data_IF_209989113526
#
_entry.id   IF_209989113526
#
_cell.length_a   1.000
_cell.length_b   1.000
_cell.length_c   1.000
_cell.angle_alpha   90.00
_cell.angle_beta   90.00
_cell.angle_gamma   90.00
#
_symmetry.space_group_name_H-M   'P 1'
#
loop_
_entity.id
_entity.type
_entity.pdbx_description
1 polymer ?
#
# COMPACT_ATOMS: atom_id res chain seq x y z
N UNK A 1 6.37 -2.00 -16.35
CA UNK A 1 6.41 -2.03 -14.60
C UNK A 1 5.49 -0.78 -13.84
N UNK A 2 4.51 -0.93 -12.98
CA UNK A 2 3.31 -0.14 -12.97
C UNK A 2 4.19 0.76 -11.57
N UNK A 3 3.73 1.90 -11.85
CA UNK A 3 4.09 2.88 -10.51
C UNK A 3 2.76 3.01 -9.58
N UNK A 4 3.36 2.31 -7.92
CA UNK A 4 2.04 2.88 -6.81
C UNK A 4 1.80 3.83 -6.58
N UNK A 5 -0.09 4.18 -6.79
CA UNK A 5 -0.12 5.31 -6.76
C UNK A 5 -1.29 4.65 -5.17
N UNK A 6 -1.24 6.13 -4.59
CA UNK A 6 -1.94 5.96 -3.04
C UNK A 6 -2.95 6.78 -3.20
N UNK A 7 -4.51 5.71 -2.95
CA UNK A 7 -5.97 6.50 -3.21
C UNK A 7 -5.84 7.47 -2.39
N UNK A 8 -6.79 8.82 -2.47
CA UNK A 8 -6.74 10.03 -1.56
C UNK A 8 -5.49 10.83 -1.69
N UNK A 9 -4.18 10.39 -2.11
CA UNK A 9 -3.30 11.63 -2.22
C UNK A 9 -2.93 12.00 -3.81
N UNK A 10 -2.40 12.95 -3.82
CA UNK A 10 -1.48 13.51 -5.07
C UNK A 10 -0.44 12.98 -5.34
N UNK A 11 -0.75 12.09 -6.86
CA UNK A 11 0.92 11.91 -6.92
C UNK A 11 0.98 12.27 -8.77
N UNK A 12 2.49 12.50 -8.60
CA UNK A 12 3.25 13.36 -9.83
C UNK A 12 3.25 12.07 -11.05
N UNK A 13 2.61 12.03 -12.16
CA UNK A 13 2.56 10.97 -12.75
C UNK A 13 3.57 11.51 -13.90
N UNK A 14 4.71 10.84 -14.83
CA UNK A 14 5.54 11.83 -15.83
C UNK A 14 5.24 10.67 -17.01
N UNK A 15 4.82 11.51 -18.26
CA UNK A 15 4.78 11.05 -19.47
C UNK A 15 6.32 11.75 -20.32
N UNK A 16 6.45 11.28 -21.54
CA UNK A 16 7.63 11.42 -22.27
C UNK A 16 7.44 10.33 -23.57
N UNK A 17 7.70 11.77 -25.12
CA UNK A 17 6.98 11.16 -25.92
C UNK A 17 8.16 10.83 -27.13
N UNK A 18 8.03 10.20 -27.77
CA UNK A 18 9.23 9.84 -28.13
C UNK A 18 9.13 9.61 -30.11
N UNK A 19 9.20 10.41 -31.33
CA UNK A 19 9.59 10.11 -32.39
C UNK A 19 9.62 8.62 -32.89
N UNK A 20 9.80 8.51 -34.07
CA UNK A 20 9.94 7.27 -34.80
C UNK A 20 11.61 6.99 -34.51
N UNK A 21 12.00 7.86 -34.79
CA UNK A 21 13.67 7.34 -34.43
C UNK A 21 14.35 7.25 -33.01
N UNK A 22 13.15 7.69 -32.06
CA UNK A 22 13.80 7.72 -30.62
C UNK A 22 14.03 9.05 -29.95
N UNK A 23 13.53 10.07 -30.54
CA UNK A 23 14.15 11.52 -29.65
C UNK A 23 12.99 11.93 -29.28
N UNK A 24 13.26 12.34 -27.95
CA UNK A 24 12.12 12.87 -27.18
C UNK A 24 11.85 14.36 -27.96
N UNK A 25 10.48 14.43 -27.74
CA UNK A 25 9.46 15.40 -28.15
C UNK A 25 8.77 15.90 -27.08
N UNK A 26 8.97 17.77 -27.16
CA UNK A 26 8.76 18.26 -26.54
C UNK A 26 7.58 19.48 -26.47
N UNK A 27 7.47 19.64 -27.55
CA UNK A 27 6.60 20.65 -28.70
C UNK A 27 5.45 20.17 -29.14
N UNK A 28 3.89 19.45 -27.75
CA UNK A 28 3.01 18.50 -28.49
C UNK A 28 2.30 19.46 -28.41
N UNK A 29 1.19 19.19 -29.09
CA UNK A 29 -0.11 20.37 -29.08
C UNK A 29 -1.41 19.21 -28.78
N UNK A 30 -2.37 19.58 -28.28
CA UNK A 30 -3.66 18.86 -28.10
C UNK A 30 -3.51 17.50 -26.81
N UNK A 31 -2.38 17.62 -26.37
CA UNK A 31 -1.99 16.90 -24.98
C UNK A 31 -3.03 16.40 -23.97
N UNK A 32 -3.69 15.44 -24.01
CA UNK A 32 -4.34 14.94 -22.86
C UNK A 32 -3.79 13.30 -22.31
N UNK A 33 -4.54 13.09 -21.25
CA UNK A 33 -4.40 11.89 -20.47
C UNK A 33 -5.83 10.93 -20.55
N UNK A 34 -5.82 9.57 -20.60
CA UNK A 34 -6.76 9.10 -20.10
C UNK A 34 -6.57 7.55 -19.38
N UNK A 35 -6.81 7.74 -17.94
CA UNK A 35 -7.13 6.24 -16.92
C UNK A 35 -7.41 4.91 -17.91
N UNK A 36 -7.18 4.11 -17.50
CA UNK A 36 -8.09 2.60 -18.22
C UNK A 36 -7.60 1.51 -16.83
N UNK A 37 -8.92 0.92 -16.77
CA UNK A 37 -8.41 -0.44 -16.00
C UNK A 37 -7.85 -1.65 -16.81
N UNK A 38 -6.95 -1.94 -15.95
CA UNK A 38 -6.30 -3.24 -16.69
C UNK A 38 -6.86 -4.44 -16.74
N UNK A 39 -7.79 -4.69 -16.09
CA UNK A 39 -8.71 -5.76 -15.92
C UNK A 39 -10.05 -5.72 -16.74
N UNK A 40 -10.42 -4.56 -17.24
CA UNK A 40 -11.95 -4.48 -17.99
C UNK A 40 -11.51 -3.71 -19.18
N UNK A 41 -10.27 -3.07 -19.19
CA UNK A 41 -10.02 -2.00 -20.35
C UNK A 41 -10.68 -1.25 -20.45
N UNK A 42 -11.64 -0.72 -19.82
CA UNK A 42 -12.46 0.78 -19.97
C UNK A 42 -11.75 1.80 -19.06
N UNK A 43 -12.36 2.96 -20.24
CA UNK A 43 -11.80 4.02 -18.88
C UNK A 43 -12.73 4.65 -17.92
N UNK A 44 -11.57 4.93 -16.70
CA UNK A 44 -11.99 5.06 -15.73
C UNK A 44 -11.86 6.46 -15.36
N UNK A 45 -11.06 7.41 -16.20
CA UNK A 45 -11.09 8.93 -16.21
C UNK A 45 -10.88 9.15 -17.20
N UNK A 46 -11.22 10.10 -18.12
CA UNK A 46 -11.04 10.91 -19.54
C UNK A 46 -10.38 12.12 -19.44
N UNK A 47 -9.73 12.73 -20.57
CA UNK A 47 -9.19 14.03 -20.74
C UNK A 47 -8.52 14.93 -19.58
N UNK A 48 -7.82 14.24 -18.83
CA UNK A 48 -6.75 14.16 -18.19
C UNK A 48 -5.93 15.46 -18.21
N UNK A 49 -5.99 16.70 -18.05
CA UNK A 49 -4.98 17.83 -18.24
C UNK A 49 -3.34 17.37 -18.01
N UNK A 50 -2.61 17.36 -18.97
CA UNK A 50 -1.35 17.66 -18.83
C UNK A 50 -0.73 18.80 -18.59
N UNK A 51 0.06 18.60 -18.18
CA UNK A 51 1.20 20.04 -17.80
C UNK A 51 2.76 19.60 -18.35
N UNK A 52 3.37 20.84 -18.85
CA UNK A 52 5.06 20.62 -19.53
C UNK A 52 6.14 21.23 -18.56
N UNK A 53 6.84 20.22 -17.95
CA UNK A 53 7.94 20.83 -17.60
C UNK A 53 9.04 21.20 -18.44
N UNK A 54 9.31 22.84 -18.62
CA UNK A 54 10.47 22.88 -19.93
C UNK A 54 12.09 22.67 -18.79
N UNK A 55 11.77 22.59 -18.00
CA UNK A 55 13.46 22.23 -17.19
C UNK A 55 13.48 21.11 -17.29
N UNK A 56 12.99 20.23 -17.47
CA UNK A 56 13.26 18.66 -17.30
C UNK A 56 12.60 17.79 -18.82
N UNK A 57 11.88 18.90 -19.35
CA UNK A 57 11.66 18.49 -20.72
C UNK A 57 10.70 16.64 -20.90
N UNK A 58 9.69 17.02 -19.75
CA UNK A 58 8.44 15.96 -19.50
C UNK A 58 6.92 16.35 -19.35
N UNK A 59 5.98 16.23 -20.09
CA UNK A 59 4.68 16.15 -19.47
C UNK A 59 4.44 15.36 -18.11
N UNK A 60 3.71 16.14 -17.72
CA UNK A 60 2.77 15.68 -16.30
C UNK A 60 1.60 15.59 -15.57
N UNK A 61 0.89 15.26 -15.09
CA UNK A 61 -0.90 14.93 -14.53
C UNK A 61 -0.20 15.17 -12.94
N UNK A 62 -0.64 15.95 -11.83
CA UNK A 62 -0.82 15.58 -10.62
C UNK A 62 -1.84 14.78 -10.64
N UNK A 63 -2.45 13.40 -10.33
CA UNK A 63 -3.54 13.19 -10.01
C UNK A 63 -3.94 12.61 -8.53
N UNK A 64 -5.01 12.86 -8.27
CA UNK A 64 -5.25 12.15 -6.93
C UNK A 64 -6.43 10.82 -7.14
N UNK A 65 -5.60 9.48 -6.75
CA UNK A 65 -7.07 8.39 -7.36
C UNK A 65 -8.09 8.53 -6.23
N UNK A 66 -9.22 8.42 -6.51
CA UNK A 66 -10.24 8.28 -5.63
C UNK A 66 -10.34 7.35 -4.65
N UNK A 67 -10.68 7.35 -3.75
CA UNK A 67 -10.80 6.49 -2.60
C UNK A 67 -11.06 4.84 -2.34
N UNK A 68 -12.06 4.67 -3.76
CA UNK A 68 -12.45 3.22 -3.92
C UNK A 68 -11.67 2.88 -4.79
N UNK A 69 -10.73 3.09 -5.27
CA UNK A 69 -9.90 2.82 -6.72
C UNK A 69 -8.97 1.71 -6.20
N UNK A 70 -8.78 0.44 -6.71
CA UNK A 70 -7.48 -0.09 -6.10
C UNK A 70 -7.41 -1.32 -6.97
N UNK A 71 -6.10 -1.64 -7.11
CA UNK A 71 -5.93 -2.48 -8.39
C UNK A 71 -4.77 -1.96 -9.23
N UNK A 72 -4.71 -2.50 -10.28
CA UNK A 72 -4.04 -1.95 -11.92
C UNK A 72 -4.39 -1.43 -12.47
N UNK A 73 -3.48 -0.21 -13.27
CA UNK A 73 -4.87 0.70 -14.50
C UNK A 73 -3.72 1.12 -14.86
N UNK A 74 -3.92 1.73 -16.14
CA UNK A 74 -2.99 2.39 -16.72
C UNK A 74 -3.43 3.36 -17.57
N UNK A 75 -2.35 5.20 -17.44
CA UNK A 75 -3.03 5.97 -18.03
C UNK A 75 -2.61 5.48 -19.50
N UNK A 76 -3.41 6.57 -20.78
CA UNK A 76 -2.61 6.44 -22.54
C UNK A 76 -2.55 7.99 -22.32
N UNK A 77 -1.07 8.64 -22.08
CA UNK A 77 -1.60 10.21 -22.42
C UNK A 77 -1.13 9.80 -24.14
N UNK A 78 -1.79 11.15 -25.02
CA UNK A 78 -1.59 11.14 -26.30
C UNK A 78 -1.30 12.60 -26.49
N UNK A 79 -0.61 13.33 -27.37
CA UNK A 79 -0.47 14.47 -28.20
C UNK A 79 -0.26 14.80 -29.79
N UNK A 80 -0.10 15.94 -30.18
CA UNK A 80 0.16 15.73 -31.28
C UNK A 80 1.21 16.74 -31.54
N UNK A 81 2.07 15.71 -32.69
CA UNK A 81 3.68 17.04 -32.86
C UNK A 81 3.41 17.80 -34.23
N UNK A 82 4.02 18.30 -34.42
CA UNK A 82 4.33 19.83 -35.18
C UNK A 82 3.85 19.19 -36.78
N UNK A 83 4.04 18.11 -36.68
CA UNK A 83 4.01 17.33 -38.30
C UNK A 83 2.46 16.92 -37.71
N UNK A 84 1.38 16.95 -36.87
CA UNK A 84 0.15 16.74 -36.85
C UNK A 84 0.42 15.15 -36.52
N UNK A 85 1.01 14.35 -36.49
CA UNK A 85 1.21 12.93 -36.18
C UNK A 85 0.76 12.33 -34.35
N UNK A 86 -0.06 12.10 -33.83
CA UNK A 86 -0.44 11.59 -32.90
C UNK A 86 0.58 11.42 -32.46
N UNK A 87 0.97 11.08 -31.06
CA UNK A 87 1.77 10.64 -30.02
C UNK A 87 1.41 9.91 -29.03
N UNK A 88 1.87 8.87 -28.29
CA UNK A 88 1.59 8.36 -27.39
C UNK A 88 2.19 7.58 -26.49
N UNK A 89 2.19 8.08 -24.76
CA UNK A 89 2.65 7.58 -23.45
C UNK A 89 1.68 6.38 -22.64
N UNK A 90 2.38 5.69 -22.70
CA UNK A 90 1.45 5.04 -21.53
C UNK A 90 2.31 4.59 -20.52
N UNK A 91 1.61 4.94 -19.06
CA UNK A 91 2.34 4.34 -18.09
C UNK A 91 1.19 4.06 -17.30
N UNK A 92 2.16 2.55 -17.32
CA UNK A 92 0.67 1.81 -15.93
C UNK A 92 1.41 1.70 -14.29
N UNK A 93 0.32 2.12 -13.75
CA UNK A 93 0.07 2.35 -12.01
C UNK A 93 -0.61 0.89 -11.61
N UNK A 94 -0.62 1.01 -10.14
CA UNK A 94 -1.01 0.08 -9.08
C UNK A 94 -1.43 1.17 -8.50
N UNK A 95 -2.71 1.28 -8.42
CA UNK A 95 -3.86 2.05 -7.41
C UNK A 95 -3.60 1.19 -6.30
N UNK A 96 -3.23 1.65 -4.90
CA UNK A 96 -3.57 1.33 -3.78
C UNK A 96 -4.79 2.05 -3.11
N UNK A 97 -5.39 1.16 -2.40
CA UNK A 97 -7.08 1.62 -1.23
C UNK A 97 -6.09 2.81 -0.53
N UNK A 98 -7.32 4.07 -0.76
CA UNK A 98 -7.24 4.88 0.32
C UNK A 98 -6.61 4.39 2.09
N UNK A 99 -5.45 5.05 1.99
CA UNK A 99 -4.37 4.62 3.16
C UNK A 99 -4.90 5.71 4.41
N UNK A 100 -6.24 5.91 4.70
CA UNK A 100 -6.99 6.55 6.00
C UNK A 100 -5.90 5.71 7.79
N UNK A 101 -5.17 5.01 7.44
CA UNK A 101 -4.60 4.64 8.66
C UNK A 101 -2.96 4.84 8.19
N UNK A 102 -2.51 5.22 7.14
CA UNK A 102 -1.55 5.91 7.36
C UNK A 102 -1.17 7.66 8.35
N UNK A 103 -2.03 7.95 8.55
CA UNK A 103 -2.50 8.88 9.93
C UNK A 103 -1.84 8.63 10.91
N UNK A 104 -1.55 6.94 10.86
CA UNK A 104 -1.39 6.77 12.19
C UNK A 104 0.50 6.54 12.02
N UNK A 105 0.61 6.98 11.27
CA UNK A 105 2.21 7.13 10.56
C UNK A 105 2.52 8.52 10.94
N UNK A 106 2.94 9.06 12.30
CA UNK A 106 3.04 10.56 12.52
C UNK A 106 4.25 11.21 11.39
N UNK A 107 4.10 11.93 10.38
CA UNK A 107 4.66 12.54 9.18
C UNK A 107 6.31 13.44 10.03
N UNK A 108 5.72 13.95 10.80
CA UNK A 108 7.03 15.01 11.33
C UNK A 108 7.85 14.14 12.10
N UNK A 109 7.32 12.59 12.75
CA UNK A 109 8.66 12.16 13.25
C UNK A 109 9.04 11.58 11.81
N UNK A 110 8.42 11.30 10.99
CA UNK A 110 9.29 10.50 9.80
C UNK A 110 10.19 11.72 8.80
N UNK A 111 9.83 12.54 8.97
CA UNK A 111 10.52 13.54 8.30
C UNK A 111 12.42 14.07 8.97
N UNK A 112 12.00 13.79 10.69
CA UNK A 112 13.02 13.60 11.25
C UNK A 112 14.51 12.55 10.81
N UNK A 113 13.87 11.69 10.06
CA UNK A 113 14.60 10.78 9.37
C UNK A 113 15.11 11.08 8.14
N UNK A 114 14.51 11.84 7.34
CA UNK A 114 14.86 13.00 6.34
C UNK A 114 15.66 13.96 6.68
N UNK A 115 16.71 13.64 5.82
CA UNK A 115 18.30 14.90 6.02
C UNK A 115 18.07 15.26 4.82
N UNK A 116 16.81 16.30 4.86
CA UNK A 116 16.77 17.11 3.45
C UNK A 116 15.69 18.73 3.98
N UNK A 117 16.29 19.93 3.63
CA UNK A 117 16.05 21.38 4.06
C UNK A 117 14.46 21.55 3.80
N UNK A 118 14.26 21.15 2.54
CA UNK A 118 13.29 20.90 1.39
C UNK A 118 12.61 19.91 1.40
N UNK A 119 11.34 19.22 1.80
CA UNK A 119 10.83 17.80 2.21
C UNK A 119 9.65 18.17 1.18
N UNK A 120 9.43 17.28 -0.06
CA UNK A 120 8.73 17.08 -0.90
C UNK A 120 7.27 16.19 -0.23
N UNK A 121 6.61 16.85 0.35
CA UNK A 121 5.17 16.09 1.23
C UNK A 121 4.85 15.06 0.11
N UNK A 122 4.65 15.55 -0.98
CA UNK A 122 3.52 14.80 -2.14
C UNK A 122 3.86 12.93 -2.48
N UNK A 123 5.61 12.92 -1.44
CA UNK A 123 6.09 11.46 -2.56
C UNK A 123 5.78 10.68 -0.64
N UNK A 124 5.80 11.33 0.28
CA UNK A 124 6.04 10.94 1.50
C UNK A 124 4.95 9.49 1.76
N UNK A 125 4.23 9.78 1.41
CA UNK A 125 2.55 8.73 1.50
C UNK A 125 3.02 7.31 1.13
N UNK A 126 3.34 7.25 -0.21
CA UNK A 126 3.75 6.20 -1.15
C UNK A 126 4.92 5.66 -0.33
N UNK A 127 6.30 6.30 -0.48
CA UNK A 127 7.33 6.02 0.33
C UNK A 127 6.89 5.20 2.41
N UNK A 128 5.87 5.88 2.87
CA UNK A 128 5.59 5.25 4.28
C UNK A 128 5.15 3.86 3.49
N UNK A 129 3.93 3.38 2.69
CA UNK A 129 3.30 2.90 2.43
C UNK A 129 4.33 1.57 1.74
N UNK A 130 5.49 1.99 0.86
CA UNK A 130 5.90 0.67 0.13
C UNK A 130 7.11 0.21 1.44
N UNK A 131 7.36 1.06 2.92
CA UNK A 131 8.32 1.11 3.43
C UNK A 131 7.58 0.08 4.92
N UNK A 132 6.25 0.42 4.95
CA UNK A 132 5.38 -0.63 5.33
C UNK A 132 4.77 -2.03 5.16
N UNK A 133 4.94 -2.16 3.77
CA UNK A 133 4.82 -3.26 3.22
C UNK A 133 5.73 -4.03 3.52
N UNK A 134 6.81 -3.63 2.98
CA UNK A 134 8.23 -4.39 3.51
C UNK A 134 8.21 -4.95 5.17
N UNK A 135 8.42 -4.16 5.61
CA UNK A 135 8.16 -4.37 7.28
C UNK A 135 6.94 -5.39 7.69
N UNK A 136 6.05 -5.59 7.17
CA UNK A 136 4.48 -6.28 6.95
C UNK A 136 5.61 -7.77 6.85
N UNK A 137 6.12 -7.74 5.55
CA UNK A 137 6.03 -8.81 4.63
C UNK A 137 7.59 -9.50 5.70
N UNK A 138 8.24 -8.95 6.14
CA UNK A 138 9.52 -9.65 7.08
C UNK A 138 8.75 -10.07 8.42
N UNK A 139 8.32 -9.30 9.01
CA UNK A 139 7.39 -9.84 10.45
C UNK A 139 6.57 -10.59 10.12
N UNK A 140 5.67 -11.03 9.00
CA UNK A 140 4.76 -11.77 8.78
C UNK A 140 3.55 -11.11 9.87
N UNK A 141 3.42 -9.62 10.26
CA UNK A 141 2.56 -8.85 10.56
C UNK A 141 1.73 -8.12 10.18
N UNK A 142 0.47 -7.58 10.74
CA UNK A 142 0.04 -6.37 9.77
C UNK A 142 0.29 -5.33 10.71
N UNK A 143 0.91 -4.33 9.80
CA UNK A 143 0.68 -3.14 10.94
C UNK A 143 0.32 -2.23 10.98
N UNK A 144 -0.37 -1.88 9.20
CA UNK A 144 -1.48 -0.87 9.72
C UNK A 144 -2.82 -1.59 9.73
N UNK A 145 -3.83 -0.75 10.31
CA UNK A 145 -4.98 -1.89 10.93
C UNK A 145 -5.87 -1.86 9.58
N UNK A 146 -6.27 -2.91 9.18
CA UNK A 146 -7.26 -3.17 8.52
C UNK A 146 -8.39 -4.48 8.74
N UNK A 147 -9.55 -4.75 8.66
CA UNK A 147 -10.46 -5.27 8.40
C UNK A 147 -9.65 -6.51 7.71
N UNK A 148 -10.43 -7.26 8.06
CA UNK A 148 -10.37 -9.36 7.91
C UNK A 148 -11.92 -10.44 8.11
N UNK A 149 -12.22 -10.66 6.96
CA UNK A 149 -13.24 -11.97 7.70
C UNK A 149 -12.64 -12.99 7.06
N UNK A 150 -12.38 -14.00 8.24
CA UNK A 150 -11.71 -15.26 7.82
C UNK A 150 -12.87 -16.55 8.53
N UNK A 151 -12.92 -17.71 7.85
CA UNK A 151 -13.75 -18.78 7.98
C UNK A 151 -12.37 -19.65 8.47
N UNK A 152 -12.51 -20.02 9.83
CA UNK A 152 -11.76 -20.86 10.44
C UNK A 152 -12.43 -21.43 11.41
N UNK A 153 -11.66 -22.66 11.78
CA UNK A 153 -11.54 -24.32 12.05
C UNK A 153 -11.91 -23.75 13.83
N UNK A 154 -12.11 -24.30 14.73
CA UNK A 154 -12.65 -24.54 16.53
C UNK A 154 -11.58 -25.49 16.93
N UNK A 155 -10.67 -25.24 17.41
CA UNK A 155 -9.59 -26.54 17.78
C UNK A 155 -9.22 -26.34 19.17
N UNK A 156 -9.90 -27.34 19.95
CA UNK A 156 -9.69 -27.07 21.51
C UNK A 156 -10.05 -25.75 22.34
N UNK A 157 -11.19 -25.33 21.60
CA UNK A 157 -11.19 -23.96 22.14
C UNK A 157 -10.67 -22.64 21.65
N UNK A 158 -10.15 -22.79 20.86
CA UNK A 158 -9.00 -21.71 20.42
C UNK A 158 -9.51 -21.25 19.01
N UNK A 159 -9.05 -20.68 18.47
CA UNK A 159 -9.61 -20.11 16.89
C UNK A 159 -8.17 -19.78 16.66
N UNK A 160 -7.54 -20.02 15.28
CA UNK A 160 -5.94 -19.11 14.83
C UNK A 160 -6.58 -18.26 13.65
N UNK A 161 -6.03 -17.38 13.77
CA UNK A 161 -6.64 -16.18 12.17
C UNK A 161 -5.04 -15.89 12.08
N UNK A 162 -5.22 -15.92 10.56
CA UNK A 162 -4.05 -15.91 8.71
C UNK A 162 -3.58 -14.44 9.58
N UNK A 163 -3.85 -13.59 9.62
CA UNK A 163 -3.76 -12.25 9.67
C UNK A 163 -3.69 -11.40 11.80
N UNK A 164 -2.14 -11.16 11.76
CA UNK A 164 -2.16 -10.77 13.30
C UNK A 164 -1.35 -9.48 13.33
N UNK A 165 -1.04 -8.96 14.20
CA UNK A 165 -1.71 -8.75 15.34
C UNK A 165 -3.15 -8.25 15.60
N UNK A 166 -3.73 -9.15 16.79
CA UNK A 166 -5.54 -8.80 16.70
C UNK A 166 -5.82 -7.36 17.32
N UNK A 167 -6.14 -6.28 16.88
CA UNK A 167 -6.44 -5.20 17.29
C UNK A 167 -8.16 -5.44 17.91
N UNK A 168 -9.35 -5.87 17.29
CA UNK A 168 -10.49 -6.12 17.94
C UNK A 168 -11.06 -6.72 16.88
N UNK A 169 -11.96 -7.59 17.69
CA UNK A 169 -12.78 -8.46 17.06
C UNK A 169 -14.08 -7.94 17.24
N UNK A 170 -14.80 -7.52 15.89
CA UNK A 170 -16.22 -7.00 15.19
C UNK A 170 -17.29 -7.95 15.36
N UNK A 171 -16.94 -9.06 15.21
CA UNK A 171 -18.73 -10.23 15.08
C UNK A 171 -17.72 -11.63 15.03
N UNK A 172 -18.32 -12.56 15.63
CA UNK A 172 -17.84 -13.68 15.44
C UNK A 172 -19.55 -14.69 15.55
N UNK A 173 -19.44 -15.34 13.89
CA UNK A 173 -20.81 -16.06 13.50
C UNK A 173 -20.72 -17.45 13.58
N UNK A 174 -21.17 -18.17 13.42
CA UNK A 174 -21.29 -19.18 13.57
C UNK A 174 -21.65 -19.74 12.18
N UNK A 175 -21.78 -20.75 11.19
CA UNK A 175 -22.38 -21.21 9.80
C UNK A 175 -23.59 -20.60 9.46
N UNK A 176 -24.72 -20.72 10.93
CA UNK A 176 -26.29 -20.45 10.67
C UNK A 176 -26.66 -19.42 11.08
N UNK A 177 -24.67 -18.31 11.03
CA UNK A 177 -25.54 -16.69 11.06
C UNK A 177 -25.62 -16.55 12.67
N UNK A 178 -25.63 -17.04 13.43
CA UNK A 178 -25.88 -17.11 14.97
C UNK A 178 -24.52 -16.07 15.64
N UNK A 179 -24.96 -15.79 16.38
CA UNK A 179 -22.96 -14.33 16.89
C UNK A 179 -22.99 -14.84 18.52
N UNK A 180 -21.62 -15.07 18.29
CA UNK A 180 -21.04 -16.20 19.44
C UNK A 180 -20.59 -14.79 20.12
N UNK A 181 -20.89 -14.45 21.55
CA UNK A 181 -20.28 -13.14 22.48
C UNK A 181 -19.48 -13.58 23.07
N UNK A 182 -19.22 -15.19 23.82
CA UNK A 182 -18.52 -15.53 24.89
C UNK A 182 -17.07 -16.19 24.13
N UNK A 183 -16.75 -14.65 23.85
CA UNK A 183 -14.87 -14.85 23.60
C UNK A 183 -13.58 -13.72 24.08
N UNK A 184 -12.59 -14.49 24.09
CA UNK A 184 -11.49 -13.68 24.38
C UNK A 184 -10.43 -13.42 23.38
N UNK A 185 -10.02 -12.69 23.52
CA UNK A 185 -8.25 -12.32 22.68
C UNK A 185 -7.25 -12.95 23.76
N UNK A 186 -7.04 -14.53 23.16
CA UNK A 186 -5.71 -15.36 24.12
C UNK A 186 -4.32 -14.78 23.83
N UNK A 187 -4.22 -14.07 22.84
CA UNK A 187 -2.83 -14.06 21.73
C UNK A 187 -3.20 -13.01 20.87
N UNK A 188 -3.10 -11.81 21.30
CA UNK A 188 -3.06 -10.56 19.91
C UNK A 188 -1.96 -10.99 18.86
N UNK A 189 -0.47 -11.26 19.69
CA UNK A 189 0.34 -11.47 18.19
C UNK A 189 0.42 -12.23 17.52
N UNK A 190 -0.07 -13.53 17.82
CA UNK A 190 -0.09 -15.06 17.24
C UNK A 190 -1.34 -15.38 16.89
N UNK A 191 -2.75 -13.96 16.50
CA UNK A 191 -4.07 -14.28 15.93
C UNK A 191 -4.71 -15.49 16.88
N UNK A 192 -4.16 -15.85 18.07
CA UNK A 192 -5.24 -16.44 18.98
C UNK A 192 -6.21 -16.15 19.47
N UNK A 193 -7.42 -16.72 19.07
CA UNK A 193 -8.88 -16.38 20.09
C UNK A 193 -9.04 -17.58 21.00
N UNK A 194 -9.55 -16.98 21.79
CA UNK A 194 -10.49 -18.28 23.12
C UNK A 194 -12.16 -17.80 23.04
N UNK A 195 -12.44 -18.91 22.39
CA UNK A 195 -14.09 -19.01 22.49
C UNK A 195 -14.19 -20.22 23.36
N UNK A 196 -15.42 -19.66 24.40
CA UNK A 196 -16.22 -20.46 24.93
C UNK A 196 -17.59 -20.35 24.87
N UNK A 197 -17.66 -21.24 23.09
CA UNK A 197 -18.95 -22.16 23.05
C UNK A 197 -20.18 -22.59 24.34
N UNK A 198 -20.78 -21.66 25.10
CA UNK A 198 -21.80 -22.51 26.17
C UNK A 198 -23.36 -21.88 25.92
N UNK A 199 -23.99 -23.08 24.24
CA UNK A 199 -25.14 -22.69 24.03
C UNK A 199 -25.65 -24.02 24.22
N UNK A 200 -26.77 -24.22 24.89
CA UNK A 200 -27.65 -25.12 25.76
C UNK A 200 -28.43 -25.87 25.23
N UNK A 201 -28.06 -26.34 24.16
CA UNK A 201 -28.30 -27.97 23.43
C UNK A 201 -27.05 -28.79 23.45
N UNK A 202 -26.69 -30.00 23.88
CA UNK A 202 -25.54 -30.94 23.82
C UNK A 202 -25.52 -31.00 22.55
N UNK A 203 -24.10 -30.24 21.91
CA UNK A 203 -23.62 -30.30 20.91
C UNK A 203 -22.62 -31.60 20.82
N UNK A 204 -23.25 -32.68 20.69
CA UNK A 204 -22.24 -33.77 20.00
C UNK A 204 -21.26 -33.16 19.17
N UNK A 205 -19.97 -31.91 19.25
CA UNK A 205 -19.52 -32.30 18.42
C UNK A 205 -18.15 -32.89 18.34
N UNK A 206 -18.19 -33.63 17.87
CA UNK A 206 -16.68 -33.73 17.18
C UNK A 206 -16.06 -32.67 16.69
N UNK A 207 -15.15 -32.07 16.96
CA UNK A 207 -13.73 -31.89 16.32
C UNK A 207 -13.92 -30.88 15.24
N UNK A 208 -15.00 -29.87 14.55
CA UNK A 208 -15.17 -29.21 13.51
C UNK A 208 -16.27 -28.27 13.39
N UNK A 209 -16.56 -27.54 14.38
CA UNK A 209 -16.88 -26.41 14.38
C UNK A 209 -16.04 -25.12 13.46
N UNK A 210 -16.96 -24.76 12.37
CA UNK A 210 -16.69 -23.46 11.76
C UNK A 210 -17.44 -22.39 12.22
N UNK A 211 -16.23 -21.46 12.35
CA UNK A 211 -16.69 -19.99 12.67
C UNK A 211 -16.10 -18.80 11.50
N UNK A 212 -16.96 -17.79 11.24
CA UNK A 212 -16.91 -16.46 10.69
C UNK A 212 -16.77 -15.58 11.24
N UNK A 213 -15.14 -15.53 11.37
CA UNK A 213 -14.74 -13.90 12.13
C UNK A 213 -14.71 -12.93 11.73
N UNK A 214 -15.02 -11.67 11.96
CA UNK A 214 -14.80 -10.12 11.33
C UNK A 214 -14.42 -9.62 12.82
N UNK A 215 -12.66 -9.14 11.74
CA UNK A 215 -11.85 -8.84 13.08
C UNK A 215 -11.18 -7.71 12.46
N UNK A 216 -10.37 -6.83 13.13
CA UNK A 216 -9.51 -5.46 12.60
C UNK A 216 -8.30 -6.34 13.22
N UNK A 217 -7.16 -6.25 12.52
CA UNK A 217 -5.49 -6.97 12.63
C UNK A 217 -4.54 -5.68 11.96
N UNK A 218 -3.25 -5.64 12.87
CA UNK A 218 -2.92 -4.23 13.17
C UNK A 218 -2.32 -3.66 14.33
N UNK A 219 -1.62 -2.56 14.46
CA UNK A 219 -1.35 -2.15 15.39
C UNK A 219 -2.02 -0.85 15.59
N UNK A 220 -2.51 -0.11 16.50
CA UNK A 220 -2.67 1.48 17.18
C UNK A 220 -2.32 1.61 18.72
N UNK A 221 -1.37 2.05 19.23
CA UNK A 221 -1.03 2.52 18.52
C UNK A 221 0.34 1.74 17.69
N UNK A 222 1.03 2.15 16.65
CA UNK A 222 2.32 1.59 16.37
C UNK A 222 3.76 1.04 17.09
N UNK A 223 4.14 -0.27 17.35
CA UNK A 223 5.05 -0.07 18.04
C UNK A 223 6.06 0.91 17.96
N UNK A 224 6.82 1.61 18.58
CA UNK A 224 8.05 2.68 18.61
C UNK A 224 9.00 1.92 17.43
N UNK A 225 9.50 0.61 17.98
CA UNK A 225 10.60 -0.18 17.01
C UNK A 225 9.76 -0.73 15.39
N UNK A 226 8.63 -0.89 15.26
CA UNK A 226 8.30 -0.85 13.78
C UNK A 226 8.37 0.34 13.40
N UNK A 227 8.08 1.25 14.25
CA UNK A 227 8.03 2.61 13.29
C UNK A 227 8.92 3.19 12.91
N UNK A 228 10.18 2.92 13.79
CA UNK A 228 11.35 3.27 13.73
C UNK A 228 11.77 2.80 13.00
N UNK A 229 11.52 1.22 12.12
CA UNK A 229 11.88 0.64 11.14
C UNK A 229 11.37 1.32 9.83
N UNK A 230 10.05 1.58 10.36
CA UNK A 230 9.43 2.31 8.55
C UNK A 230 10.56 3.85 8.53
N UNK A 231 10.92 4.24 9.73
CA UNK A 231 11.07 5.69 9.40
C UNK A 231 12.64 5.56 8.80
N UNK A 232 12.89 4.80 9.16
CA UNK A 232 14.31 4.40 8.76
C UNK A 232 14.38 4.05 7.20
N UNK A 233 13.45 3.42 6.54
CA UNK A 233 13.51 2.66 5.25
C UNK A 233 13.17 4.33 4.46
N UNK A 234 12.52 4.65 4.61
CA UNK A 234 11.20 6.12 4.52
C UNK A 234 12.84 7.04 3.92
N UNK A 235 13.22 7.67 5.15
CA UNK A 235 14.61 8.39 5.29
C UNK A 235 15.58 8.07 4.26
N UNK A 236 15.86 6.80 4.06
CA UNK A 236 17.41 6.52 3.14
C UNK A 236 16.63 6.32 1.54
N UNK A 237 14.70 6.18 1.02
CA UNK A 237 14.51 5.82 0.22
C UNK A 237 14.18 7.43 -0.46
N UNK A 238 13.48 8.51 0.38
CA UNK A 238 13.71 9.64 0.13
C UNK A 238 14.76 10.17 -0.33
N UNK A 239 16.33 10.51 0.45
CA UNK A 239 17.15 10.66 -0.19
C UNK A 239 17.73 10.18 -1.50
N UNK A 240 17.46 8.91 -1.80
CA UNK A 240 17.66 8.15 -3.21
C UNK A 240 17.03 8.62 -3.87
N UNK A 241 15.30 9.20 -3.84
CA UNK A 241 14.44 9.10 -4.50
C UNK A 241 15.12 10.89 -5.66
N UNK A 242 15.29 11.34 -4.38
CA UNK A 242 16.21 12.96 -5.12
C UNK A 242 17.51 12.91 -6.17
N UNK A 243 18.36 11.87 -5.90
CA UNK A 243 19.53 11.94 -6.56
C UNK A 243 19.64 10.89 -8.03
N UNK A 244 18.27 10.25 -8.06
CA UNK A 244 18.18 9.12 -8.93
C UNK A 244 17.41 9.36 -10.02
N UNK A 245 16.36 10.65 -10.06
CA UNK A 245 15.53 10.44 -11.17
C UNK A 245 14.84 9.39 -11.14
N UNK A 246 14.36 9.21 -9.49
CA UNK A 246 13.59 7.60 -9.41
C UNK A 246 12.46 7.88 -9.44
N UNK A 247 12.02 7.16 -11.05
CA UNK A 247 10.51 7.05 -11.45
C UNK A 247 9.93 6.11 -9.83
N UNK A 248 9.19 6.09 -9.06
CA UNK A 248 8.59 5.07 -8.31
C UNK A 248 8.92 3.59 -8.44
N UNK A 249 8.49 3.13 -9.62
CA UNK A 249 9.30 2.12 -10.02
C UNK A 249 10.33 1.12 -9.42
N UNK A 250 11.25 2.12 -9.44
CA UNK A 250 12.30 1.21 -9.00
C UNK A 250 12.60 0.93 -7.66
N UNK A 251 11.42 1.51 -6.31
CA UNK A 251 11.65 1.30 -5.43
C UNK A 251 11.06 -0.16 -4.44
N UNK A 252 10.86 -1.26 -5.75
CA UNK A 252 9.94 -2.47 -5.25
C UNK A 252 11.36 -3.23 -4.99
N UNK A 253 11.99 -3.29 -5.47
CA UNK A 253 13.24 -4.19 -4.47
C UNK A 253 14.19 -3.47 -3.24
N UNK A 254 13.28 -3.24 -2.29
CA UNK A 254 13.63 -2.50 -1.25
C UNK A 254 15.17 -3.01 -0.69
N UNK A 255 15.60 -4.44 -1.11
CA UNK A 255 16.56 -5.25 -0.45
C UNK A 255 17.68 -4.98 -1.63
N UNK A 256 17.39 -4.65 -2.62
CA UNK A 256 18.26 -4.00 -3.98
C UNK A 256 18.24 -2.72 -3.96
N UNK A 257 17.96 -1.45 -3.24
CA UNK A 257 18.05 -0.11 -3.26
C UNK A 257 18.63 -0.08 -1.49
N UNK A 258 18.40 -0.14 -0.75
CA UNK A 258 18.41 -0.15 0.43
C UNK A 258 20.09 -0.71 0.88
N UNK A 259 20.84 0.30 1.00
CA UNK A 259 22.42 -0.10 1.42
C UNK A 259 22.29 -1.47 1.99
N UNK A 260 23.08 -2.56 2.63
CA UNK A 260 22.82 -4.12 3.27
C UNK A 260 23.11 -2.92 4.47
N UNK A 261 24.13 -2.30 4.83
CA UNK A 261 23.77 -1.70 6.58
C UNK A 261 22.67 -1.08 6.88
N UNK A 262 21.52 -0.71 5.66
CA UNK A 262 20.83 -0.14 6.10
C UNK A 262 19.50 -1.24 6.65
N UNK A 263 19.77 -2.23 5.37
CA UNK A 263 18.71 -3.05 4.93
C UNK A 263 19.11 -4.38 6.67
N UNK A 264 20.11 -4.05 7.25
CA UNK A 264 21.06 -5.10 8.16
C UNK A 264 20.52 -4.82 9.69
N UNK A 265 20.23 -3.33 9.44
CA UNK A 265 20.10 -2.57 10.60
C UNK A 265 18.53 -2.54 10.82
N UNK A 266 17.86 -2.63 9.91
CA UNK A 266 16.52 -2.94 9.87
C UNK A 266 15.82 -4.08 10.38
N UNK A 267 16.66 -4.74 9.98
CA UNK A 267 16.53 -6.31 10.12
C UNK A 267 16.56 -6.81 11.65
N UNK A 268 17.51 -6.56 12.23
CA UNK A 268 17.80 -6.37 13.84
C UNK A 268 16.87 -5.38 14.23
N UNK A 269 16.36 -4.73 14.37
CA UNK A 269 15.36 -4.18 15.33
C UNK A 269 14.09 -4.97 14.81
N UNK A 270 13.69 -5.86 13.76
CA UNK A 270 12.95 -5.92 13.74
C UNK A 270 12.61 -7.72 14.48
N UNK A 271 14.03 -8.05 14.76
CA UNK A 271 13.93 -9.56 15.48
C UNK A 271 13.05 -9.67 16.37
N UNK A 272 12.61 -9.04 17.38
CA UNK A 272 11.56 -9.25 18.02
C UNK A 272 10.04 -9.25 17.50
N UNK A 273 10.09 -9.14 16.44
CA UNK A 273 8.64 -9.36 15.68
C UNK A 273 8.51 -10.03 14.83
N UNK A 274 9.80 -10.59 14.03
CA UNK A 274 9.58 -11.93 13.26
C UNK A 274 8.79 -13.26 13.30
N UNK A 275 7.70 -13.26 12.42
CA UNK A 275 7.15 -14.75 12.97
C UNK A 275 7.75 -16.03 13.00
#
# INVERSE_FOLDING_TARGET
MAIKLTAGYPSKIIFKFYDENGNLLTDLSNTSATLYSSLTGEAIEENLSLNYDSDNQYYYLVYIPSSDLSGTYYFVATGDDSEGIKRTSTVFVDILPETSNLLLVDFDKVTKFINDINIDYSVLPSLIFVATEWVQDITGKIVLPKTFEEEVKVFNKKVYLSKFPILQVNSITDKNGNEITNYSIYNSELGILKVDIRSAAEIRVKTETLLIVNYTAGYNPIPETIYTAIAMIVGYLYDRAKYMNFDRIRMLGIDGILSKDVLDRVKEILIPYIK
#
